data_IF_836159796766
#
_entry.id   IF_836159796766
#
_cell.length_a   1.000
_cell.length_b   1.000
_cell.length_c   1.000
_cell.angle_alpha   90.00
_cell.angle_beta   90.00
_cell.angle_gamma   90.00
#
_symmetry.space_group_name_H-M   'P 1'
#
loop_
_entity.id
_entity.type
_entity.pdbx_description
1 polymer ?
#
# COMPACT_ATOMS: atom_id res chain seq x y z
N UNK A 1 -11.24 7.10 4.08
CA UNK A 1 -11.08 8.34 3.08
C UNK A 1 -9.96 7.79 2.30
N UNK A 2 -10.27 7.90 0.82
CA UNK A 2 -9.51 7.43 -0.08
C UNK A 2 -8.11 8.02 -0.13
N UNK A 3 -6.62 7.51 -0.18
CA UNK A 3 -5.37 7.85 -0.48
C UNK A 3 -4.68 7.62 -1.37
N UNK A 4 -3.73 8.04 -1.94
CA UNK A 4 -2.60 7.10 -2.74
C UNK A 4 -1.85 6.55 -1.46
N UNK A 5 -1.46 4.87 -1.57
CA UNK A 5 -0.31 4.67 -1.22
C UNK A 5 0.77 5.49 -0.98
N UNK A 6 1.32 5.97 -1.36
CA UNK A 6 2.72 6.78 -1.17
C UNK A 6 1.92 8.23 -0.56
N UNK A 7 0.89 8.30 0.33
CA UNK A 7 0.42 9.31 1.15
C UNK A 7 0.91 8.57 2.43
N UNK A 8 1.01 7.43 2.55
CA UNK A 8 0.92 7.06 3.92
C UNK A 8 2.25 7.29 4.85
N UNK A 9 2.05 7.08 5.98
CA UNK A 9 3.11 7.67 6.65
C UNK A 9 3.94 6.13 7.69
N UNK A 10 5.01 6.12 8.04
CA UNK A 10 5.21 4.56 8.14
C UNK A 10 4.61 4.02 9.69
N UNK A 11 4.29 2.91 9.41
CA UNK A 11 3.71 2.14 10.82
C UNK A 11 2.05 2.36 10.13
N UNK A 12 1.40 2.99 9.43
CA UNK A 12 -0.05 2.93 9.09
C UNK A 12 -0.75 1.85 8.73
N UNK A 13 -2.16 1.45 8.61
CA UNK A 13 -2.93 0.63 7.81
C UNK A 13 -3.55 0.88 7.11
N UNK A 14 -3.73 0.42 5.63
CA UNK A 14 -4.48 0.57 4.95
C UNK A 14 -5.20 -0.15 4.16
N UNK A 15 -6.48 -0.36 3.71
CA UNK A 15 -6.53 -1.17 2.69
C UNK A 15 -6.89 -1.03 1.37
N UNK A 16 -6.25 -2.22 0.27
CA UNK A 16 -6.15 -1.48 -0.59
C UNK A 16 -7.54 -1.30 -1.28
N UNK A 17 -8.15 -0.52 -2.31
CA UNK A 17 -9.30 -0.33 -3.09
C UNK A 17 -9.52 -0.43 -4.18
N UNK A 18 -8.22 0.38 -5.18
CA UNK A 18 -8.39 0.15 -6.52
C UNK A 18 -6.67 0.78 -6.88
N UNK A 19 -6.79 0.40 -7.92
CA UNK A 19 -5.48 1.22 -8.83
C UNK A 19 -6.05 1.81 -9.93
N UNK A 20 -5.27 2.50 -10.34
CA UNK A 20 -4.71 3.70 -11.26
C UNK A 20 -5.21 3.25 -13.00
N UNK A 21 -4.36 2.17 -12.87
CA UNK A 21 -5.13 1.45 -14.36
C UNK A 21 -4.53 -0.35 -14.39
N UNK A 22 -4.88 -0.56 -15.35
CA UNK A 22 -5.11 -2.12 -15.31
C UNK A 22 -3.38 -2.38 -15.81
N UNK A 23 -2.54 -1.69 -16.32
CA UNK A 23 -1.10 -2.00 -16.33
C UNK A 23 -0.45 -3.00 -14.72
N UNK A 24 -0.57 -1.59 -13.33
CA UNK A 24 -0.33 -2.02 -12.36
C UNK A 24 -1.14 -2.57 -11.78
N UNK A 25 -2.32 -2.95 -12.30
CA UNK A 25 -2.99 -3.78 -11.50
C UNK A 25 -2.54 -5.41 -11.70
N UNK A 26 -2.57 -5.77 -12.89
CA UNK A 26 -1.90 -6.70 -13.34
C UNK A 26 -0.89 -7.73 -12.34
N UNK A 27 0.27 -6.25 -12.63
CA UNK A 27 2.01 -6.32 -11.88
C UNK A 27 1.42 -6.72 -10.74
N UNK A 28 0.30 -6.13 -9.79
CA UNK A 28 0.43 -5.69 -8.21
C UNK A 28 -0.09 -6.52 -7.73
N UNK A 29 -1.41 -7.51 -8.92
CA UNK A 29 -2.00 -8.75 -8.05
C UNK A 29 -0.94 -9.70 -7.97
N UNK A 30 -0.14 -9.61 -9.19
CA UNK A 30 0.76 -11.10 -9.15
C UNK A 30 1.36 -11.00 -8.41
N UNK A 31 1.66 -9.70 -7.16
CA UNK A 31 2.93 -9.89 -6.41
C UNK A 31 1.90 -9.72 -4.78
N UNK A 32 0.82 -9.75 -5.12
CA UNK A 32 -0.14 -10.44 -3.70
C UNK A 32 -0.67 -9.12 -3.13
N UNK A 33 -0.63 -8.09 -4.37
CA UNK A 33 -1.80 -6.45 -3.75
C UNK A 33 -2.59 -6.53 -4.55
N UNK A 34 -3.66 -7.10 -3.77
CA UNK A 34 -4.95 -7.40 -4.37
C UNK A 34 -5.90 -6.66 -3.61
N UNK A 35 -7.68 -5.65 -4.02
CA UNK A 35 -8.15 -4.98 -3.88
C UNK A 35 -8.40 -5.98 -2.39
N UNK A 36 -8.83 -4.87 -1.69
CA UNK A 36 -9.40 -5.73 0.09
C UNK A 36 -8.01 -6.42 0.95
N UNK A 37 -6.97 -6.20 0.39
CA UNK A 37 -6.09 -6.86 1.13
C UNK A 37 -5.36 -5.63 2.20
N UNK A 38 -5.25 -5.52 3.48
CA UNK A 38 -4.93 -4.52 4.34
C UNK A 38 -3.05 -4.80 4.13
N UNK A 39 -2.80 -3.69 3.91
CA UNK A 39 -1.01 -3.29 3.43
C UNK A 39 -0.29 -1.92 4.87
N UNK A 40 0.45 -2.47 5.17
CA UNK A 40 1.16 -2.01 6.28
C UNK A 40 2.69 -1.25 5.80
N UNK A 41 2.39 -0.54 6.38
CA UNK A 41 4.22 0.82 5.54
C UNK A 41 4.74 0.59 6.36
N UNK A 42 5.99 -0.37 6.03
CA UNK A 42 7.00 -0.34 7.30
C UNK A 42 8.02 0.58 7.18
N UNK A 43 8.91 0.56 6.08
CA UNK A 43 9.52 1.77 5.80
C UNK A 43 9.81 2.96 4.58
N UNK A 44 9.89 3.78 4.67
CA UNK A 44 9.98 4.52 3.31
C UNK A 44 11.72 5.29 3.52
N UNK A 45 12.39 4.76 2.77
CA UNK A 45 13.91 5.40 2.44
C UNK A 45 13.63 6.48 2.45
N UNK A 46 15.00 7.19 2.35
CA UNK A 46 15.23 8.70 3.30
C UNK A 46 14.81 9.26 1.94
N UNK A 47 14.62 9.27 0.56
CA UNK A 47 14.23 10.16 -0.49
C UNK A 47 12.47 9.86 -0.84
N UNK A 48 11.99 9.24 -0.07
CA UNK A 48 10.74 8.44 -0.52
C UNK A 48 11.01 7.34 -1.32
N UNK A 49 11.88 6.67 -1.70
CA UNK A 49 11.42 5.60 -2.80
C UNK A 49 12.94 4.84 -2.61
N UNK A 50 12.41 3.40 -2.36
CA UNK A 50 11.13 2.58 -2.58
C UNK A 50 10.73 2.81 -0.82
N UNK A 51 9.41 2.26 -1.49
CA UNK A 51 8.57 2.16 -0.08
C UNK A 51 8.33 0.98 -0.12
N UNK A 52 8.75 0.17 1.65
CA UNK A 52 8.50 -1.28 1.77
C UNK A 52 7.30 -0.97 2.69
N UNK A 53 6.84 -2.16 2.41
CA UNK A 53 5.37 -2.78 2.46
C UNK A 53 5.27 -4.09 3.19
N UNK A 54 4.32 -4.77 3.81
CA UNK A 54 3.35 -5.57 4.11
C UNK A 54 2.16 -5.69 3.69
N UNK A 55 1.96 -6.96 2.91
CA UNK A 55 0.87 -7.04 2.28
C UNK A 55 -0.07 -8.52 2.32
N UNK A 56 -0.47 -9.23 2.96
CA UNK A 56 -1.05 -10.41 3.30
C UNK A 56 0.52 -11.13 3.11
N UNK A 57 0.75 -11.07 4.26
CA UNK A 57 2.06 -11.60 5.03
C UNK A 57 3.26 -11.70 4.15
N UNK A 58 3.15 -11.12 3.22
CA UNK A 58 4.71 -10.74 1.78
C UNK A 58 5.29 -9.29 2.68
N UNK A 59 6.49 -9.27 2.82
CA UNK A 59 7.25 -8.12 2.38
C UNK A 59 7.42 -7.92 0.91
N UNK A 60 7.29 -6.80 0.27
CA UNK A 60 7.90 -6.07 -1.04
C UNK A 60 7.92 -5.05 -0.61
N UNK A 61 8.83 -4.58 -1.78
CA UNK A 61 9.23 -3.14 -2.02
C UNK A 61 8.90 -2.19 -3.16
N UNK A 62 7.96 -1.33 -3.09
CA UNK A 62 7.29 -0.47 -4.17
C UNK A 62 8.06 0.62 -4.75
N UNK A 63 7.83 0.52 -5.93
CA UNK A 63 8.90 2.81 -5.82
C UNK A 63 7.41 2.93 -6.07
N UNK A 64 8.58 4.59 -5.82
CA UNK A 64 7.62 5.55 -5.45
C UNK A 64 6.27 5.94 -6.77
N UNK A 65 6.58 5.68 -7.87
CA UNK A 65 5.53 5.72 -9.24
C UNK A 65 4.38 4.62 -9.02
N UNK A 66 5.32 3.01 -8.37
CA UNK A 66 3.94 2.26 -8.57
C UNK A 66 2.96 2.51 -7.05
N UNK A 67 3.32 3.05 -6.15
CA UNK A 67 2.74 3.48 -4.90
C UNK A 67 1.44 4.72 -5.14
N UNK A 68 1.76 5.41 -5.92
CA UNK A 68 1.13 6.37 -6.62
C UNK A 68 -0.15 6.10 -7.09
N UNK A 69 0.22 5.22 -7.51
CA UNK A 69 -1.12 4.35 -8.66
C UNK A 69 -1.94 3.80 -7.61
N UNK A 70 -1.66 3.19 -6.23
CA UNK A 70 -2.37 2.68 -5.84
C UNK A 70 -3.04 2.97 -4.64
N UNK A 71 -4.46 3.33 -4.71
CA UNK A 71 -5.72 3.97 -4.35
C UNK A 71 -6.10 2.95 -2.76
N UNK A 72 -5.77 3.36 -1.55
CA UNK A 72 -6.33 2.78 -0.32
C UNK A 72 -7.42 3.60 0.64
N UNK A 73 -7.65 2.90 1.02
CA UNK A 73 -8.57 3.65 2.64
C UNK A 73 -7.66 3.81 3.78
N UNK A 74 -7.24 4.40 4.20
CA UNK A 74 -6.41 3.78 5.79
C UNK A 74 -7.21 3.62 6.77
N UNK A 75 -7.06 2.35 7.39
CA UNK A 75 -7.67 2.24 8.32
C UNK A 75 -7.51 2.99 9.49
N UNK A 76 -8.59 3.01 10.53
CA UNK A 76 -8.47 3.53 12.00
C UNK A 76 -8.30 2.41 12.70
N UNK A 77 -7.22 1.85 13.45
CA UNK A 77 -7.45 0.41 14.55
C UNK A 77 -7.99 1.47 15.84
N UNK A 78 -9.00 0.96 16.07
CA UNK A 78 -10.08 1.03 17.12
C UNK A 78 -9.44 -0.05 18.29
N UNK A 79 -8.92 0.72 19.26
CA UNK A 79 -8.33 -0.15 19.95
C UNK A 79 -8.82 -1.11 20.92
N UNK A 80 -9.77 -1.43 21.03
CA UNK A 80 -10.65 -1.85 21.72
C UNK A 80 -10.01 -2.35 22.40
N UNK A 81 -10.16 -2.25 22.88
CA UNK A 81 -10.01 -2.79 23.72
C UNK A 81 -10.01 -3.14 23.77
#
# INVERSE_FOLDING_TARGET
>A
MKKRLSELKVGKLAVITEFENDDIFLKLMEMGCIPGETIKIDQIAPLGDPISITVAGYHLSLRLDEAEKIWVEETIISKQH
#
